data_IF_086264142533
#
_entry.id   IF_086264142533
#
_cell.length_a   1.000
_cell.length_b   1.000
_cell.length_c   1.000
_cell.angle_alpha   90.00
_cell.angle_beta   90.00
_cell.angle_gamma   90.00
#
_symmetry.space_group_name_H-M   'P 1'
#
loop_
_entity.id
_entity.type
_entity.pdbx_description
1 polymer ?
#
# COMPACT_ATOMS: atom_id res chain seq x y z
N UNK A 1 21.95 -6.72 -4.78
CA UNK A 1 20.90 -5.92 -4.96
C UNK A 1 21.22 -4.85 -4.12
N UNK A 2 21.15 -3.78 -3.70
CA UNK A 2 20.95 -2.92 -2.82
C UNK A 2 19.49 -2.68 -2.54
N UNK A 3 18.88 -3.09 -1.32
CA UNK A 3 17.46 -3.31 -1.21
C UNK A 3 17.14 -1.73 -0.70
N UNK A 4 16.29 -1.77 -1.08
CA UNK A 4 15.48 -0.31 -0.47
C UNK A 4 14.87 -0.25 0.50
N UNK A 5 15.33 0.76 1.47
CA UNK A 5 14.16 0.67 2.89
C UNK A 5 13.52 2.02 2.63
N UNK A 6 12.27 1.94 2.87
CA UNK A 6 10.78 2.31 3.24
C UNK A 6 10.76 2.96 4.90
N UNK A 7 10.32 4.21 4.93
CA UNK A 7 9.99 4.27 6.40
C UNK A 7 8.99 5.32 6.31
N UNK A 8 7.93 5.26 7.13
CA UNK A 8 6.83 6.00 6.60
C UNK A 8 6.25 6.34 8.25
N UNK A 9 6.01 7.66 8.09
CA UNK A 9 5.05 8.36 9.07
C UNK A 9 3.83 9.25 8.81
N UNK A 10 2.54 8.79 9.74
CA UNK A 10 1.74 9.69 8.93
C UNK A 10 1.14 10.54 10.67
N UNK A 11 0.49 11.57 10.83
CA UNK A 11 -0.07 12.46 11.46
C UNK A 11 -1.59 13.31 11.41
N UNK A 12 -2.46 13.42 11.91
CA UNK A 12 -3.54 14.22 12.03
C UNK A 12 -3.31 15.84 11.40
N UNK A 13 -2.39 16.12 11.93
CA UNK A 13 -1.52 17.60 12.21
C UNK A 13 -2.46 18.33 12.79
N UNK A 14 -2.98 19.80 13.29
CA UNK A 14 -3.28 20.54 13.78
C UNK A 14 -4.83 21.11 13.71
N UNK A 15 -5.47 20.72 12.48
CA UNK A 15 -6.75 21.07 11.99
C UNK A 15 -8.03 20.06 11.94
N UNK A 16 -7.40 19.11 12.03
CA UNK A 16 -8.65 18.00 11.30
C UNK A 16 -8.26 17.28 12.73
N UNK A 17 -9.74 16.74 12.99
CA UNK A 17 -10.04 16.01 14.32
C UNK A 17 -9.45 14.35 13.96
N UNK A 18 -9.63 13.80 12.88
CA UNK A 18 -8.96 12.40 12.72
C UNK A 18 -8.46 12.47 11.29
N UNK A 19 -7.09 11.32 11.45
CA UNK A 19 -6.26 10.79 10.35
C UNK A 19 -6.73 10.27 9.49
N UNK A 20 -6.78 10.68 8.40
CA UNK A 20 -7.39 9.73 6.82
C UNK A 20 -6.33 8.87 6.34
N UNK A 21 -5.22 9.57 6.36
CA UNK A 21 -4.45 9.02 5.75
C UNK A 21 -4.18 7.30 6.20
N UNK A 22 -3.40 6.35 5.19
CA UNK A 22 -3.06 5.30 5.46
C UNK A 22 -1.63 4.86 4.66
N UNK A 23 -0.90 4.03 5.10
CA UNK A 23 0.40 4.01 4.00
C UNK A 23 0.59 2.13 4.44
N UNK A 24 1.54 1.45 3.37
CA UNK A 24 1.88 0.04 3.83
C UNK A 24 3.78 0.54 3.19
N UNK A 25 4.96 -0.33 3.61
CA UNK A 25 6.19 -0.62 3.42
C UNK A 25 6.44 -1.72 3.15
N UNK A 26 6.54 -2.29 2.02
CA UNK A 26 6.92 -3.64 2.31
C UNK A 26 8.26 -3.94 1.25
N UNK A 27 9.11 -3.60 1.96
CA UNK A 27 10.63 -3.52 1.58
C UNK A 27 10.86 -4.80 0.83
N UNK A 28 10.56 -5.60 0.90
CA UNK A 28 11.30 -7.05 0.47
C UNK A 28 10.26 -7.44 -1.26
N UNK A 29 9.56 -6.68 -1.21
CA UNK A 29 8.92 -6.54 -2.68
C UNK A 29 9.18 -5.09 -3.04
N UNK A 30 10.08 -4.37 -3.11
CA UNK A 30 10.19 -2.99 -3.65
C UNK A 30 8.78 -2.03 -3.46
N UNK A 31 8.00 -2.68 -2.66
CA UNK A 31 6.60 -1.86 -2.87
C UNK A 31 6.25 -1.19 -1.44
N UNK A 32 5.70 0.25 -1.98
CA UNK A 32 5.52 1.27 -1.09
C UNK A 32 4.01 1.87 -1.72
N UNK A 33 3.03 2.07 -0.46
CA UNK A 33 2.28 2.94 -0.77
C UNK A 33 1.19 3.72 0.14
N UNK A 34 0.86 5.03 -0.24
CA UNK A 34 0.03 6.13 0.61
C UNK A 34 -1.31 6.00 -0.02
N UNK A 35 -2.48 6.00 0.74
CA UNK A 35 -3.73 6.49 0.72
C UNK A 35 -4.19 7.91 1.46
N UNK A 36 -4.52 8.80 0.72
CA UNK A 36 -5.23 9.95 1.71
C UNK A 36 -6.89 9.66 1.13
N UNK A 37 -7.38 9.62 2.42
CA UNK A 37 -8.85 9.54 2.88
C UNK A 37 -9.51 11.19 2.68
N UNK A 38 -10.39 10.54 1.16
CA UNK A 38 -11.25 12.57 1.02
C UNK A 38 -11.89 12.79 2.11
N UNK A 39 -11.46 13.92 2.91
CA UNK A 39 -12.31 14.38 4.26
C UNK A 39 -13.87 14.48 4.10
N UNK A 40 -14.44 14.80 5.01
CA UNK A 40 -15.49 15.82 4.72
C UNK A 40 -17.02 14.55 5.00
N UNK A 41 -16.70 13.30 4.90
CA UNK A 41 -17.73 12.13 4.63
C UNK A 41 -17.05 11.07 6.03
N UNK A 42 -17.73 10.38 6.44
CA UNK A 42 -17.87 9.67 7.45
C UNK A 42 -16.70 8.12 6.85
N UNK A 43 -17.04 7.95 5.46
CA UNK A 43 -16.19 7.11 4.79
C UNK A 43 -14.56 7.10 4.65
N UNK A 44 -13.66 8.46 4.61
CA UNK A 44 -12.70 8.98 4.13
C UNK A 44 -11.39 8.05 4.51
N UNK A 45 -11.13 7.73 6.10
CA UNK A 45 -10.03 6.88 7.00
C UNK A 45 -10.74 5.49 6.42
N UNK A 46 -12.24 4.83 6.02
CA UNK A 46 -12.28 3.31 5.82
C UNK A 46 -11.68 2.94 4.73
N UNK A 47 -12.34 4.06 3.42
CA UNK A 47 -11.52 4.60 2.34
C UNK A 47 -9.74 4.19 2.18
N UNK A 48 -9.15 4.44 2.72
CA UNK A 48 -7.81 4.59 2.44
C UNK A 48 -7.57 3.45 3.63
N UNK A 49 -7.68 2.76 4.33
CA UNK A 49 -7.36 1.38 4.75
C UNK A 49 -7.78 0.65 4.04
N UNK A 50 -9.09 1.13 3.13
CA UNK A 50 -9.72 -0.62 2.10
C UNK A 50 -8.68 -0.40 1.19
N UNK A 51 -8.03 0.48 0.25
CA UNK A 51 -6.88 0.94 -0.24
C UNK A 51 -5.88 -0.12 -0.07
N UNK A 52 -5.55 0.70 0.93
CA UNK A 52 -4.11 -0.09 1.67
C UNK A 52 -4.09 -1.36 1.87
N UNK A 53 -4.92 -2.53 2.25
CA UNK A 53 -5.19 -3.62 2.79
C UNK A 53 -5.59 -4.70 1.62
N UNK A 54 -6.24 -4.11 0.57
CA UNK A 54 -5.98 -4.40 -0.83
C UNK A 54 -4.70 -4.61 -1.63
N UNK A 55 -3.98 -3.43 -1.28
CA UNK A 55 -2.53 -3.71 -2.08
C UNK A 55 -1.84 -4.40 -1.31
N UNK A 56 -1.62 -4.79 -0.04
CA UNK A 56 -1.30 -5.46 0.66
C UNK A 56 -1.43 -6.88 0.34
N UNK A 57 -2.95 -7.17 0.01
CA UNK A 57 -3.33 -8.71 -0.30
C UNK A 57 -2.60 -8.86 -1.74
N UNK A 58 -3.07 -7.86 -2.90
CA UNK A 58 -2.64 -8.32 -4.08
C UNK A 58 -0.80 -8.20 -4.18
N UNK A 59 -0.19 -7.80 -3.25
CA UNK A 59 1.34 -7.88 -2.98
C UNK A 59 1.46 -9.29 -2.61
N UNK A 60 1.03 -9.56 -1.97
CA UNK A 60 1.01 -11.16 -1.46
C UNK A 60 0.48 -11.98 -2.31
N UNK A 61 -0.30 -11.90 -2.67
CA UNK A 61 -0.80 -13.11 -4.34
C UNK A 61 -0.05 -12.97 -5.09
N UNK A 62 0.95 -11.96 -5.49
CA UNK A 62 1.85 -11.71 -6.48
C UNK A 62 3.05 -12.06 -6.18
N UNK A 63 3.36 -11.85 -5.16
CA UNK A 63 4.47 -12.25 -4.41
C UNK A 63 4.84 -13.55 -4.57
N UNK A 64 3.40 -14.57 -3.99
CA UNK A 64 3.42 -16.08 -4.18
C UNK A 64 3.76 -16.45 -5.67
N UNK A 65 2.69 -16.36 -6.84
CA UNK A 65 2.93 -16.51 -7.98
C UNK A 65 4.02 -16.15 -8.80
N UNK A 66 4.77 -15.22 -8.51
CA UNK A 66 6.27 -15.29 -8.59
C UNK A 66 6.97 -16.16 -8.57
N UNK A 67 6.89 -16.65 -7.08
CA UNK A 67 7.82 -17.32 -6.41
C UNK A 67 6.82 -18.85 -7.01
N UNK A 68 6.16 -19.32 -7.30
CA UNK A 68 5.82 -20.44 -7.56
C UNK A 68 6.09 -20.61 -9.36
N UNK A 69 6.49 -19.56 -9.69
CA UNK A 69 6.90 -19.67 -11.41
C UNK A 69 5.44 -19.81 -12.10
N UNK A 70 4.24 -19.58 -11.45
CA UNK A 70 2.97 -19.48 -11.63
C UNK A 70 2.11 -18.39 -12.80
N UNK A 71 3.54 -16.99 -12.71
CA UNK A 71 3.23 -16.01 -13.32
C UNK A 71 5.09 -15.78 -13.48
N UNK A 72 5.04 -14.89 -14.69
CA UNK A 72 6.69 -14.39 -15.24
C UNK A 72 6.59 -12.79 -14.17
N UNK A 73 7.73 -12.12 -13.88
CA UNK A 73 7.90 -10.91 -13.60
C UNK A 73 7.42 -9.91 -14.95
N UNK A 74 7.81 -10.10 -15.97
CA UNK A 74 7.37 -9.29 -17.61
C UNK A 74 5.70 -9.69 -16.99
N UNK A 75 5.14 -10.42 -17.23
CA UNK A 75 3.71 -10.47 -17.36
C UNK A 75 2.81 -9.88 -15.98
N UNK A 76 3.26 -9.44 -14.94
CA UNK A 76 3.06 -9.01 -13.95
C UNK A 76 2.80 -7.48 -13.74
N UNK A 77 4.14 -7.06 -14.88
CA UNK A 77 4.45 -5.65 -14.96
C UNK A 77 3.87 -5.30 -15.78
N UNK A 78 3.23 -6.18 -17.40
CA UNK A 78 2.44 -5.61 -18.24
C UNK A 78 1.03 -5.34 -18.09
N UNK A 79 0.15 -5.96 -16.64
CA UNK A 79 -0.78 -6.33 -16.51
C UNK A 79 -1.81 -5.10 -16.37
#
# INVERSE_FOLDING_TARGET
>A
MSAWIGIGRSETGLVRASNQDAFTVIDHTGLWAVADGMGGHAGGAVAAQTAISTVQAQAAFVQEQLRSGSVSAIEVLTA
#
